data_IF_161410996899
#
_entry.id   IF_161410996899
#
_cell.length_a   1.000
_cell.length_b   1.000
_cell.length_c   1.000
_cell.angle_alpha   90.00
_cell.angle_beta   90.00
_cell.angle_gamma   90.00
#
_symmetry.space_group_name_H-M   'P 1'
#
loop_
_entity.id
_entity.type
_entity.pdbx_description
1 polymer ?
#
# COMPACT_ATOMS: atom_id res chain seq x y z
N UNK A 1 -2.36 -6.18 -24.52
CA UNK A 1 -2.37 -7.68 -23.82
C UNK A 1 -2.34 -7.46 -22.49
N UNK A 2 -2.78 -8.06 -22.17
CA UNK A 2 -3.67 -8.01 -20.79
C UNK A 2 -2.77 -9.00 -19.83
N UNK A 3 -2.42 -8.00 -19.02
CA UNK A 3 -1.53 -8.76 -18.02
C UNK A 3 -2.42 -9.33 -17.13
N UNK A 4 -2.09 -10.92 -17.16
CA UNK A 4 -2.93 -11.96 -16.16
C UNK A 4 -2.35 -11.38 -14.27
N UNK A 5 -1.19 -10.77 -14.22
CA UNK A 5 -1.11 -11.01 -12.44
C UNK A 5 -2.15 -9.99 -11.37
N UNK A 6 -2.32 -10.99 -10.62
CA UNK A 6 -3.31 -10.18 -9.78
C UNK A 6 -2.97 -8.54 -9.47
N UNK A 7 -3.93 -8.15 -8.79
CA UNK A 7 -3.31 -6.63 -7.52
C UNK A 7 -2.83 -7.22 -6.64
N UNK A 8 -3.32 -8.25 -6.29
CA UNK A 8 -3.06 -8.55 -4.56
C UNK A 8 -3.26 -10.46 -4.53
N UNK A 9 -2.59 -10.81 -3.43
CA UNK A 9 -2.43 -12.10 -3.26
C UNK A 9 -2.53 -12.20 -1.36
N UNK A 10 -4.18 -12.46 -1.29
CA UNK A 10 -4.16 -12.95 0.54
C UNK A 10 -4.03 -14.37 0.98
N UNK A 11 -3.28 -14.99 -0.16
CA UNK A 11 -2.89 -16.66 0.26
C UNK A 11 -1.98 -16.64 1.62
N UNK A 12 -0.72 -15.09 1.65
CA UNK A 12 0.18 -15.29 2.82
C UNK A 12 -1.11 -14.93 4.29
N UNK A 13 -1.80 -14.25 4.28
CA UNK A 13 -2.78 -13.74 4.99
C UNK A 13 -3.61 -14.52 5.29
N UNK A 14 -4.23 -15.09 4.43
CA UNK A 14 -4.62 -16.89 4.57
C UNK A 14 -4.23 -17.75 5.84
N UNK A 15 -2.64 -18.13 5.35
CA UNK A 15 -1.69 -18.39 5.81
C UNK A 15 -1.74 -17.82 7.65
N UNK A 16 -1.07 -17.19 7.47
CA UNK A 16 -1.08 -16.44 8.56
C UNK A 16 -1.96 -16.24 9.85
N UNK A 17 -3.45 -16.30 9.90
CA UNK A 17 -4.78 -16.76 10.13
C UNK A 17 -5.02 -18.30 10.18
N UNK A 18 -4.52 -18.89 9.70
CA UNK A 18 -4.61 -20.13 9.86
C UNK A 18 -6.04 -20.61 9.07
N UNK A 19 -6.40 -19.84 8.19
CA UNK A 19 -7.80 -20.32 7.43
C UNK A 19 -8.56 -19.43 8.08
N UNK A 20 -8.46 -18.67 9.20
CA UNK A 20 -9.64 -18.07 9.93
C UNK A 20 -10.30 -16.72 8.93
N UNK A 21 -11.73 -16.73 7.94
CA UNK A 21 -12.05 -15.86 7.51
C UNK A 21 -12.35 -14.17 8.09
N UNK A 22 -13.26 -15.12 9.65
CA UNK A 22 -13.30 -13.39 9.97
C UNK A 22 -12.03 -12.35 10.21
N UNK A 23 -11.03 -13.01 10.71
CA UNK A 23 -9.84 -12.49 10.87
C UNK A 23 -8.96 -12.48 9.76
N UNK A 24 -9.16 -12.71 8.43
CA UNK A 24 -9.07 -12.38 7.18
C UNK A 24 -9.90 -10.87 7.02
N UNK A 25 -10.98 -10.85 6.70
CA UNK A 25 -11.68 -10.21 6.50
C UNK A 25 -11.43 -8.96 7.31
N UNK A 26 -11.38 -9.36 8.39
CA UNK A 26 -11.15 -7.86 9.38
C UNK A 26 -9.58 -7.48 9.36
N UNK A 27 -8.97 -7.99 8.56
CA UNK A 27 -7.40 -7.21 8.66
C UNK A 27 -7.21 -6.78 6.93
N UNK A 28 -8.65 -7.06 6.26
CA UNK A 28 -8.59 -6.32 4.39
C UNK A 28 -9.16 -5.10 4.93
N UNK A 29 -10.30 -5.29 5.55
CA UNK A 29 -11.17 -4.38 6.37
C UNK A 29 -10.44 -2.70 6.48
N UNK A 30 -9.60 -3.29 7.72
CA UNK A 30 -8.95 -1.89 8.03
C UNK A 30 -7.94 -1.68 7.02
N UNK A 31 -7.43 -3.11 6.34
CA UNK A 31 -6.26 -2.15 5.03
C UNK A 31 -7.12 -1.18 4.27
N UNK A 32 -8.56 -1.36 3.78
CA UNK A 32 -9.23 -0.37 3.33
C UNK A 32 -9.44 0.71 3.97
N UNK A 33 -9.93 0.67 5.04
CA UNK A 33 -10.02 2.14 6.26
C UNK A 33 -8.91 3.08 6.48
N UNK A 34 -7.71 2.18 6.32
CA UNK A 34 -6.57 2.75 7.02
C UNK A 34 -5.83 3.62 5.94
N UNK A 35 -5.64 3.05 4.74
CA UNK A 35 -4.54 3.24 3.62
C UNK A 35 -4.78 4.53 3.12
N UNK A 36 -6.28 4.89 2.65
CA UNK A 36 -6.72 6.37 2.01
C UNK A 36 -6.21 7.07 2.95
N UNK A 37 -6.25 7.12 4.29
CA UNK A 37 -5.86 8.06 4.98
C UNK A 37 -4.44 8.51 5.42
N UNK A 38 -4.06 7.18 5.18
CA UNK A 38 -2.33 7.37 5.07
C UNK A 38 -1.77 7.70 3.90
N UNK A 39 -2.32 7.42 2.75
CA UNK A 39 -1.88 7.90 1.92
C UNK A 39 -2.16 9.63 1.34
N UNK A 40 -3.11 10.10 2.43
CA UNK A 40 -3.38 11.80 1.99
C UNK A 40 -2.27 11.88 3.02
N UNK A 41 -2.08 11.57 4.31
CA UNK A 41 -1.03 12.10 5.21
C UNK A 41 0.14 11.92 4.19
N UNK A 42 0.76 11.05 4.05
CA UNK A 42 1.83 10.95 2.78
C UNK A 42 2.10 12.37 1.72
N UNK A 43 0.69 12.30 1.26
CA UNK A 43 0.96 13.11 -0.14
C UNK A 43 0.79 14.76 0.66
N UNK A 44 0.05 14.94 1.66
CA UNK A 44 0.30 16.16 2.51
C UNK A 44 1.47 16.74 2.86
N UNK A 45 2.41 15.44 3.34
CA UNK A 45 4.06 15.63 4.20
C UNK A 45 4.46 15.75 2.57
N UNK A 46 4.55 15.33 1.42
CA UNK A 46 5.32 15.45 0.64
C UNK A 46 4.97 16.95 -0.13
N UNK A 47 3.71 17.35 -0.37
CA UNK A 47 3.53 18.24 -0.70
C UNK A 47 4.14 20.05 0.40
N UNK A 48 4.06 19.67 1.92
CA UNK A 48 4.76 20.49 2.82
C UNK A 48 6.26 20.29 2.77
N UNK A 49 6.92 19.44 1.76
CA UNK A 49 8.24 19.31 1.96
C UNK A 49 8.47 18.51 3.10
N UNK A 50 8.05 18.11 3.85
CA UNK A 50 8.19 17.40 4.98
C UNK A 50 8.02 15.78 4.69
N UNK A 51 9.51 15.59 3.93
CA UNK A 51 9.91 13.96 3.46
C UNK A 51 10.30 12.72 4.42
N UNK A 52 10.67 13.74 5.76
CA UNK A 52 10.79 12.36 6.99
C UNK A 52 9.55 11.86 7.11
N UNK A 53 8.52 12.91 7.30
CA UNK A 53 7.30 12.32 7.51
C UNK A 53 6.79 11.46 6.60
N UNK A 54 6.67 11.81 5.21
CA UNK A 54 6.33 11.20 3.95
C UNK A 54 7.16 9.73 4.09
N UNK A 55 8.24 9.52 4.44
CA UNK A 55 8.69 8.23 4.34
C UNK A 55 8.55 7.59 5.99
N UNK A 56 8.10 8.28 6.98
CA UNK A 56 7.65 7.28 8.38
C UNK A 56 6.62 6.42 7.53
N UNK A 57 5.44 7.58 6.84
CA UNK A 57 4.11 7.03 6.54
C UNK A 57 4.20 5.85 5.53
N UNK A 58 5.60 6.05 4.67
CA UNK A 58 5.26 4.66 3.75
C UNK A 58 5.90 3.39 4.53
N UNK A 59 6.66 3.88 5.54
CA UNK A 59 7.24 2.29 6.40
C UNK A 59 6.06 2.09 7.10
N UNK A 60 5.24 2.82 7.66
CA UNK A 60 3.08 2.06 7.92
C UNK A 60 2.96 1.55 7.08
N UNK A 61 3.01 1.83 5.95
CA UNK A 61 1.79 1.11 5.16
C UNK A 61 2.71 -0.19 4.05
N UNK A 62 4.14 -0.03 4.81
CA UNK A 62 4.55 -1.70 3.99
C UNK A 62 4.72 -2.75 3.91
N UNK A 63 3.95 -2.91 5.90
CA UNK A 63 3.72 -4.20 5.79
C UNK A 63 2.09 -4.76 5.38
N UNK A 64 1.65 -3.93 5.30
CA UNK A 64 0.21 -4.09 4.67
C UNK A 64 0.61 -4.66 2.99
N UNK A 65 1.22 -4.01 2.39
CA UNK A 65 2.15 -3.82 0.85
C UNK A 65 2.60 -5.57 1.35
N UNK A 66 3.37 -5.63 1.94
CA UNK A 66 4.11 -7.05 2.35
C UNK A 66 3.12 -7.94 1.74
N UNK A 67 2.19 -7.96 2.88
CA UNK A 67 1.27 -9.20 3.57
C UNK A 67 -0.06 -9.70 2.77
N UNK A 68 -0.31 -8.44 2.19
CA UNK A 68 -1.06 -8.43 0.47
C UNK A 68 -0.64 -8.44 -0.79
N UNK A 69 0.63 -8.88 -0.97
CA UNK A 69 1.47 -9.44 -2.05
C UNK A 69 1.28 -8.12 -3.16
N UNK A 70 0.91 -6.90 -2.92
CA UNK A 70 0.40 -5.73 -3.81
C UNK A 70 2.02 -5.68 -4.51
N UNK A 71 2.50 -6.20 -5.37
CA UNK A 71 3.65 -6.51 -6.06
C UNK A 71 4.21 -5.24 -6.63
N UNK A 72 3.32 -4.58 -7.61
CA UNK A 72 3.40 -3.84 -8.25
C UNK A 72 3.53 -2.41 -7.34
N UNK A 73 3.63 -2.41 -6.28
CA UNK A 73 3.77 -1.42 -5.11
C UNK A 73 4.74 -1.34 -4.45
N UNK A 74 5.03 -2.48 -4.07
CA UNK A 74 6.02 -3.04 -3.30
C UNK A 74 7.63 -2.09 -3.43
N UNK A 75 8.63 -2.25 -4.35
CA UNK A 75 9.22 -1.06 -4.53
C UNK A 75 9.00 -0.18 -4.53
N UNK A 76 7.88 0.37 -5.33
CA UNK A 76 7.72 2.17 -5.07
C UNK A 76 7.31 2.48 -3.43
N UNK A 77 7.08 1.95 -2.34
CA UNK A 77 6.85 1.81 -1.88
C UNK A 77 8.26 2.02 -0.76
N UNK A 78 9.12 0.99 -1.00
CA UNK A 78 10.69 1.23 -0.30
C UNK A 78 11.54 2.25 -0.91
N UNK A 79 10.95 2.73 -2.16
CA UNK A 79 11.90 3.92 -2.72
C UNK A 79 11.41 5.06 -1.60
N UNK A 80 10.24 5.52 -1.61
CA UNK A 80 9.18 6.80 -1.17
C UNK A 80 10.19 6.81 0.49
N UNK A 81 9.85 5.30 1.01
CA UNK A 81 11.01 5.43 2.20
C UNK A 81 12.11 5.50 2.50
N UNK A 82 13.39 5.50 1.65
CA UNK A 82 14.48 5.63 1.08
C UNK A 82 14.51 6.86 1.43
N UNK A 83 14.17 7.31 -0.11
CA UNK A 83 13.88 9.11 0.05
C UNK A 83 13.57 10.05 1.01
N UNK A 84 12.77 9.46 1.98
CA UNK A 84 12.79 10.03 2.96
C UNK A 84 13.31 9.80 4.55
N UNK A 85 14.27 9.20 4.63
CA UNK A 85 15.73 8.81 5.39
C UNK A 85 16.54 9.51 5.02
N UNK A 86 16.33 9.78 3.46
CA UNK A 86 17.80 10.18 2.61
C UNK A 86 18.66 9.57 2.42
N UNK A 87 18.62 8.04 2.49
CA UNK A 87 19.43 7.30 1.80
C UNK A 87 19.21 7.02 0.21
N UNK A 88 18.06 7.73 -0.64
CA UNK A 88 18.01 7.78 -1.94
C UNK A 88 17.52 8.96 -2.32
N UNK A 89 18.21 9.81 -3.48
CA UNK A 89 17.58 11.27 -3.97
C UNK A 89 16.23 11.14 -4.54
N UNK A 90 15.96 12.52 -4.45
CA UNK A 90 14.46 12.50 -4.84
C UNK A 90 14.15 12.79 -6.14
N UNK A 91 14.53 11.16 -6.82
CA UNK A 91 14.23 11.41 -8.28
C UNK A 91 12.99 10.82 -8.14
N UNK A 92 12.10 11.40 -9.27
CA UNK A 92 10.48 10.67 -9.94
C UNK A 92 10.06 10.55 -8.60
N UNK A 93 10.31 11.48 -7.95
CA UNK A 93 9.66 11.15 -6.36
C UNK A 93 7.81 11.76 -6.69
N UNK A 94 7.51 12.39 -7.27
CA UNK A 94 6.17 12.44 -7.78
C UNK A 94 5.36 11.38 -8.09
N UNK A 95 6.07 11.01 -8.94
CA UNK A 95 5.72 10.29 -10.22
C UNK A 95 5.46 8.77 -8.99
N UNK A 96 6.40 8.71 -8.57
CA UNK A 96 6.40 7.24 -7.94
C UNK A 96 5.55 7.28 -6.78
N UNK A 97 5.12 8.36 -5.45
CA UNK A 97 4.04 8.41 -5.21
C UNK A 97 2.68 8.86 -5.71
N UNK A 98 2.29 9.54 -6.52
CA UNK A 98 0.96 9.13 -7.63
C UNK A 98 0.70 7.91 -8.15
N UNK A 99 1.74 7.23 -8.68
CA UNK A 99 1.66 5.63 -8.92
C UNK A 99 1.13 5.07 -8.12
N UNK A 100 1.82 5.36 -6.65
CA UNK A 100 1.62 4.17 -5.55
C UNK A 100 -0.01 4.66 -4.83
N UNK A 101 -0.50 5.49 -5.34
CA UNK A 101 -1.62 6.33 -5.07
C UNK A 101 -2.40 5.43 -6.01
N UNK A 102 -2.34 5.74 -6.98
CA UNK A 102 -3.13 5.01 -7.98
C UNK A 102 -3.56 3.32 -8.08
N UNK A 103 -2.53 2.73 -7.63
CA UNK A 103 -2.99 1.30 -7.85
C UNK A 103 -2.59 1.06 -6.45
N UNK A 104 -2.38 1.84 -5.24
CA UNK A 104 -3.62 1.19 -3.58
C UNK A 104 -5.01 1.91 -3.78
N UNK A 105 -5.21 2.58 -4.33
CA UNK A 105 -6.40 2.66 -4.53
C UNK A 105 -7.60 1.44 -5.16
N UNK A 106 -6.97 1.53 -6.14
CA UNK A 106 -7.40 0.28 -7.36
C UNK A 106 -7.67 -0.87 -6.80
N UNK A 107 -6.43 -1.10 -5.95
CA UNK A 107 -6.55 -2.58 -4.88
C UNK A 107 -7.63 -2.07 -4.08
N UNK A 108 -7.64 -1.33 -3.13
CA UNK A 108 -9.09 -1.13 -2.25
C UNK A 108 -10.18 -1.44 -2.83
N UNK A 109 -10.79 -0.54 -4.10
CA UNK A 109 -11.58 -0.89 -4.74
C UNK A 109 -11.66 -2.39 -5.32
N UNK A 110 -11.03 -3.22 -5.48
CA UNK A 110 -10.84 -4.16 -6.28
C UNK A 110 -11.35 -5.19 -4.64
N UNK A 111 -10.49 -5.18 -3.42
CA UNK A 111 -10.88 -5.82 -2.76
C UNK A 111 -12.29 -5.51 -1.97
N UNK A 112 -12.83 -4.11 -2.02
CA UNK A 112 -14.42 -3.96 -1.63
C UNK A 112 -15.27 -4.49 -2.26
N UNK A 113 -15.18 -4.72 -3.75
CA UNK A 113 -16.07 -5.55 -4.81
C UNK A 113 -15.82 -6.97 -4.46
N UNK A 114 -14.51 -7.25 -4.46
CA UNK A 114 -14.48 -8.79 -4.99
C UNK A 114 -14.54 -9.91 -3.34
N UNK A 115 -14.04 -9.38 -2.34
CA UNK A 115 -13.66 -10.20 -1.20
C UNK A 115 -15.07 -9.66 0.12
N UNK A 116 -14.83 -8.66 0.52
CA UNK A 116 -15.89 -8.36 1.55
C UNK A 116 -17.14 -8.38 1.25
N UNK A 117 -17.71 -8.69 -0.41
CA UNK A 117 -19.04 -8.77 -0.79
C UNK A 117 -19.63 -9.96 -0.64
N UNK A 118 -18.55 -11.29 0.39
CA UNK A 118 -18.91 -12.41 0.72
C UNK A 118 -20.01 -12.14 2.10
#
# INVERSE_FOLDING_TARGET
MANNQPMYDLSQLIAISNGNELFVKKMVGIFCDQTPVMLKVMLDAYHANDLKKMGEIAHKIKPSVDNLKIISVTQKIREIEKIGSGELEKVNLEDILYETETILTDVITSLKKGYPAK
#
